data_IF_543443784916
#
_entry.id   IF_543443784916
#
_cell.length_a   1.000
_cell.length_b   1.000
_cell.length_c   1.000
_cell.angle_alpha   90.00
_cell.angle_beta   90.00
_cell.angle_gamma   90.00
#
_symmetry.space_group_name_H-M   'P 1'
#
loop_
_entity.id
_entity.type
_entity.pdbx_description
1 polymer ?
#
# COMPACT_ATOMS: atom_id res chain seq x y z
N UNK A 1 9.96 -109.12 6.81
CA UNK A 1 10.03 -108.08 7.03
C UNK A 1 10.14 -107.28 6.03
N UNK A 2 9.39 -105.81 5.52
CA UNK A 2 9.40 -105.31 4.52
C UNK A 2 10.75 -104.96 4.12
N UNK A 3 11.36 -105.08 3.09
CA UNK A 3 12.73 -104.31 2.35
C UNK A 3 12.51 -103.16 1.80
N UNK A 4 12.51 -101.92 3.19
CA UNK A 4 12.35 -100.76 2.44
C UNK A 4 13.33 -100.32 1.18
N UNK A 5 13.07 -100.50 0.16
CA UNK A 5 14.15 -99.97 -1.43
C UNK A 5 14.11 -98.37 -1.11
N UNK A 6 15.18 -97.73 -0.46
CA UNK A 6 15.44 -96.66 -0.92
C UNK A 6 15.83 -96.31 -2.54
N UNK A 7 14.74 -95.63 -2.51
CA UNK A 7 14.74 -95.08 -4.47
C UNK A 7 15.68 -93.94 -4.34
N UNK A 8 16.70 -93.96 -5.45
CA UNK A 8 17.45 -92.73 -5.63
C UNK A 8 16.92 -91.08 -6.10
N UNK A 9 15.82 -91.48 -6.74
CA UNK A 9 14.46 -90.40 -6.66
C UNK A 9 14.41 -89.67 -5.71
N UNK A 10 13.81 -90.56 -5.03
CA UNK A 10 13.59 -89.50 -3.39
C UNK A 10 14.70 -88.77 -2.55
N UNK A 11 15.86 -88.81 -2.88
CA UNK A 11 17.67 -88.96 -2.66
C UNK A 11 17.10 -87.05 -3.36
N UNK A 12 17.21 -87.19 -4.88
CA UNK A 12 17.40 -86.42 -5.29
C UNK A 12 16.36 -85.14 -5.34
N UNK A 13 15.20 -85.35 -5.28
CA UNK A 13 14.17 -84.28 -4.78
C UNK A 13 14.22 -83.83 -3.85
N UNK A 14 15.07 -84.47 -2.75
CA UNK A 14 15.35 -84.22 -0.98
C UNK A 14 16.36 -82.75 -1.19
N UNK A 15 17.17 -83.64 -2.05
CA UNK A 15 18.54 -82.64 -2.22
C UNK A 15 18.35 -81.33 -3.14
N UNK A 16 17.44 -81.16 -4.56
CA UNK A 16 16.72 -80.52 -5.01
C UNK A 16 15.86 -79.25 -3.94
N UNK A 17 15.09 -79.46 -2.86
CA UNK A 17 14.44 -79.20 -2.47
C UNK A 17 14.98 -77.87 -1.12
N UNK A 18 15.81 -78.86 -0.64
CA UNK A 18 17.36 -78.43 0.55
C UNK A 18 17.85 -77.38 -0.17
N UNK A 19 18.14 -77.32 -1.72
CA UNK A 19 19.10 -76.35 -2.45
C UNK A 19 17.97 -75.40 -2.86
N UNK A 20 16.43 -75.43 -2.97
CA UNK A 20 15.95 -74.05 -2.96
C UNK A 20 15.63 -73.63 -1.96
N UNK A 21 15.20 -74.23 -0.70
CA UNK A 21 14.76 -73.76 0.28
C UNK A 21 16.09 -72.86 1.02
N UNK A 22 17.75 -73.36 0.79
CA UNK A 22 18.93 -72.85 0.78
C UNK A 22 18.95 -71.15 0.44
N UNK A 23 18.62 -71.32 -1.10
CA UNK A 23 18.48 -70.22 -1.86
C UNK A 23 17.69 -68.95 -1.37
N UNK A 24 16.38 -69.86 -1.12
CA UNK A 24 15.23 -68.68 -0.66
C UNK A 24 16.00 -68.10 0.81
N UNK A 25 16.21 -68.91 1.77
CA UNK A 25 16.52 -68.17 2.82
C UNK A 25 17.48 -67.29 2.39
N UNK A 26 18.69 -67.35 1.82
CA UNK A 26 19.34 -66.55 1.06
C UNK A 26 19.29 -65.00 0.76
N UNK A 27 17.64 -65.19 0.37
CA UNK A 27 16.95 -63.93 -0.59
C UNK A 27 16.52 -63.64 0.65
N UNK A 28 15.74 -64.13 1.75
CA UNK A 28 15.14 -63.74 2.80
C UNK A 28 16.37 -62.96 3.61
N UNK A 29 17.30 -63.30 3.72
CA UNK A 29 18.31 -63.16 4.42
C UNK A 29 19.02 -61.59 4.11
N UNK A 30 19.35 -61.53 2.51
CA UNK A 30 19.38 -60.18 1.96
C UNK A 30 18.37 -59.39 1.87
N UNK A 31 17.33 -59.53 1.92
CA UNK A 31 15.90 -58.45 1.76
C UNK A 31 16.03 -58.02 3.22
N UNK A 32 16.19 -58.81 4.44
CA UNK A 32 16.27 -58.71 5.88
C UNK A 32 17.67 -57.23 5.86
N UNK A 33 18.96 -57.92 5.56
CA UNK A 33 19.85 -56.91 5.81
C UNK A 33 19.58 -55.91 5.34
N UNK A 34 18.93 -55.78 3.69
CA UNK A 34 18.75 -54.41 2.87
C UNK A 34 17.71 -53.81 3.93
N UNK A 35 16.59 -54.33 4.66
CA UNK A 35 15.81 -53.74 4.73
C UNK A 35 16.46 -52.59 6.48
N UNK A 36 17.33 -53.25 7.20
CA UNK A 36 17.67 -52.87 7.99
C UNK A 36 18.81 -51.49 8.42
N UNK A 37 19.73 -51.36 6.21
CA UNK A 37 20.10 -50.34 6.21
C UNK A 37 19.51 -48.69 6.37
N UNK A 38 20.10 -48.02 6.64
CA UNK A 38 19.58 -47.05 7.03
C UNK A 38 19.23 -46.03 5.22
N UNK A 39 18.23 -45.07 5.46
CA UNK A 39 17.93 -44.77 4.37
C UNK A 39 19.08 -44.17 3.53
N UNK A 40 19.68 -43.26 3.82
CA UNK A 40 20.88 -42.35 3.04
C UNK A 40 21.75 -43.79 2.03
N UNK A 41 22.02 -44.94 2.65
CA UNK A 41 23.24 -45.75 2.15
C UNK A 41 21.82 -46.74 1.06
N UNK A 42 20.83 -46.62 1.55
CA UNK A 42 19.89 -47.38 0.14
C UNK A 42 20.03 -46.38 -0.92
N UNK A 43 20.13 -44.55 -0.59
CA UNK A 43 20.26 -44.26 -1.78
C UNK A 43 21.67 -44.48 -2.43
N UNK A 44 22.33 -44.41 -1.91
CA UNK A 44 23.60 -44.54 -2.27
C UNK A 44 23.89 -45.63 -3.16
N UNK A 45 23.50 -47.17 -2.64
CA UNK A 45 23.42 -48.32 -3.07
C UNK A 45 22.61 -48.20 -4.65
N UNK A 46 21.53 -47.42 -4.93
CA UNK A 46 21.25 -47.32 -5.58
C UNK A 46 21.47 -46.68 -6.80
N UNK A 47 22.40 -45.54 -6.25
CA UNK A 47 22.98 -44.49 -7.23
C UNK A 47 24.46 -45.69 -7.60
N UNK A 48 24.55 -46.16 -7.20
CA UNK A 48 25.91 -47.24 -7.45
C UNK A 48 25.86 -48.39 -8.12
N UNK A 49 24.69 -48.89 -8.60
CA UNK A 49 24.62 -49.79 -9.51
C UNK A 49 24.58 -49.46 -11.11
N UNK A 50 26.13 -49.61 -11.56
CA UNK A 50 26.70 -49.65 -12.50
C UNK A 50 26.04 -49.27 -14.17
N UNK A 51 24.84 -49.35 -14.36
CA UNK A 51 23.78 -48.92 -15.65
C UNK A 51 22.53 -47.57 -15.10
N UNK A 52 22.69 -47.63 -14.08
CA UNK A 52 21.89 -46.17 -13.39
C UNK A 52 22.75 -45.00 -13.34
N UNK A 53 23.94 -45.07 -12.81
CA UNK A 53 24.91 -44.01 -12.66
C UNK A 53 24.81 -42.93 -14.35
N UNK A 54 24.52 -43.93 -15.65
CA UNK A 54 24.88 -42.82 -16.50
C UNK A 54 23.70 -41.92 -16.34
N UNK A 55 22.75 -42.83 -16.41
CA UNK A 55 20.98 -41.80 -16.74
C UNK A 55 21.07 -40.18 -15.47
N UNK A 56 21.49 -41.03 -14.35
CA UNK A 56 22.08 -39.65 -12.97
C UNK A 56 22.42 -38.82 -13.71
N UNK A 57 23.78 -39.13 -14.36
CA UNK A 57 24.78 -38.31 -15.50
C UNK A 57 23.89 -37.38 -16.17
N UNK A 58 23.18 -37.79 -16.66
CA UNK A 58 22.49 -37.72 -18.18
C UNK A 58 21.40 -36.52 -17.59
N UNK A 59 20.88 -36.84 -16.06
CA UNK A 59 19.77 -35.99 -15.79
C UNK A 59 19.90 -34.60 -15.10
N UNK A 60 21.27 -34.84 -14.17
CA UNK A 60 21.95 -33.65 -13.90
C UNK A 60 22.66 -32.93 -14.77
N UNK A 61 22.88 -33.53 -15.54
CA UNK A 61 23.45 -32.86 -17.42
C UNK A 61 22.25 -32.20 -17.89
N UNK A 62 21.26 -32.64 -17.94
CA UNK A 62 20.22 -31.92 -18.32
C UNK A 62 19.77 -30.84 -17.21
N UNK A 63 19.49 -30.81 -16.62
CA UNK A 63 18.78 -30.05 -15.26
C UNK A 63 20.33 -28.34 -15.36
N UNK A 64 21.29 -29.14 -15.25
CA UNK A 64 22.50 -27.64 -15.24
C UNK A 64 22.21 -27.26 -16.83
N UNK A 65 22.16 -27.78 -17.98
CA UNK A 65 22.41 -27.30 -19.91
C UNK A 65 20.87 -26.53 -19.55
N UNK A 66 19.84 -27.03 -19.31
CA UNK A 66 18.10 -27.06 -19.49
C UNK A 66 17.84 -25.62 -19.09
N UNK A 67 19.02 -24.32 -18.44
CA UNK A 67 18.31 -23.38 -17.82
C UNK A 67 17.53 -23.68 -16.89
N UNK A 68 17.75 -24.57 -16.12
CA UNK A 68 16.55 -25.40 -14.98
C UNK A 68 16.45 -24.40 -14.01
N UNK A 69 17.75 -23.94 -13.50
CA UNK A 69 17.82 -22.78 -12.23
C UNK A 69 17.29 -21.35 -12.22
N UNK A 70 17.37 -21.07 -14.03
CA UNK A 70 17.23 -19.90 -14.07
C UNK A 70 15.55 -20.14 -14.12
N UNK A 71 14.90 -21.11 -15.01
CA UNK A 71 13.62 -21.43 -15.58
C UNK A 71 12.85 -21.63 -13.89
N UNK A 72 13.60 -21.95 -12.94
CA UNK A 72 13.41 -22.27 -11.55
C UNK A 72 12.58 -20.95 -10.69
N UNK A 73 13.81 -20.25 -10.96
CA UNK A 73 14.44 -18.49 -10.73
C UNK A 73 13.29 -17.83 -10.91
N UNK A 74 13.25 -17.72 -11.76
CA UNK A 74 12.35 -17.03 -12.96
C UNK A 74 10.87 -17.59 -12.59
N UNK A 75 10.39 -19.05 -12.05
CA UNK A 75 9.58 -19.61 -12.04
C UNK A 75 8.85 -19.30 -10.50
N UNK A 76 9.69 -18.84 -9.58
CA UNK A 76 9.65 -18.63 -8.50
C UNK A 76 9.46 -17.04 -8.11
N UNK A 77 9.94 -16.31 -8.58
CA UNK A 77 10.00 -15.04 -8.97
C UNK A 77 8.49 -13.93 -9.81
N UNK A 78 7.94 -15.24 -10.59
CA UNK A 78 6.47 -14.83 -11.61
C UNK A 78 5.76 -15.18 -10.42
N UNK A 79 5.69 -16.41 -9.71
CA UNK A 79 4.84 -16.65 -8.52
C UNK A 79 5.13 -15.68 -7.54
N UNK A 80 5.71 -15.66 -7.07
CA UNK A 80 5.79 -14.05 -6.37
C UNK A 80 5.49 -12.73 -6.33
N UNK A 81 5.21 -12.42 -7.93
CA UNK A 81 5.30 -11.20 -8.31
C UNK A 81 3.49 -11.64 -8.62
N UNK A 82 3.02 -12.93 -8.86
CA UNK A 82 1.78 -13.23 -9.14
C UNK A 82 0.75 -12.92 -7.77
N UNK A 83 1.35 -13.63 -6.62
CA UNK A 83 1.23 -13.55 -5.41
C UNK A 83 0.82 -12.11 -4.74
N UNK A 84 1.94 -11.47 -4.71
CA UNK A 84 1.95 -9.89 -4.82
C UNK A 84 0.89 -8.92 -5.25
N UNK A 85 0.84 -8.98 -6.58
CA UNK A 85 -0.42 -8.33 -7.57
C UNK A 85 -1.48 -8.87 -7.35
N UNK A 86 -2.17 -10.12 -6.79
CA UNK A 86 -2.97 -10.69 -6.51
C UNK A 86 -3.49 -10.11 -4.74
N UNK A 87 -2.63 -9.69 -4.22
CA UNK A 87 -2.58 -9.09 -2.95
C UNK A 87 -2.73 -7.90 -2.64
N UNK A 88 -2.31 -7.27 -3.38
CA UNK A 88 -2.01 -5.79 -4.17
C UNK A 88 -3.17 -5.74 -4.55
N UNK A 89 -3.80 -6.08 -5.52
CA UNK A 89 -4.94 -6.02 -6.52
C UNK A 89 -6.50 -5.86 -5.13
N UNK A 90 -6.45 -7.04 -4.42
CA UNK A 90 -7.21 -6.93 -3.36
C UNK A 90 -7.56 -6.35 -2.64
N UNK A 91 -5.93 -5.78 -2.05
CA UNK A 91 -6.00 -4.79 -1.06
C UNK A 91 -6.50 -3.15 -1.67
N UNK A 92 -6.13 -2.95 -2.98
CA UNK A 92 -6.52 -2.14 -3.48
C UNK A 92 -7.99 -2.19 -3.55
N UNK A 93 -8.71 -3.27 -4.48
CA UNK A 93 -10.31 -3.50 -4.50
C UNK A 93 -10.81 -3.54 -2.99
N UNK A 94 -10.03 -3.24 -2.13
CA UNK A 94 -10.57 -3.30 -0.63
C UNK A 94 -10.71 -1.79 0.01
N UNK A 95 -9.62 -1.25 -0.35
CA UNK A 95 -9.17 0.09 0.63
C UNK A 95 -9.28 1.30 -0.61
N UNK A 96 -9.30 1.23 -1.57
CA UNK A 96 -9.75 1.90 -2.80
C UNK A 96 -10.12 1.41 -4.13
N UNK A 97 -11.61 0.72 -4.34
CA UNK A 97 -12.01 0.55 -5.08
C UNK A 97 -12.27 1.48 -6.05
N UNK A 98 -12.39 2.16 -6.67
CA UNK A 98 -11.88 3.17 -7.39
C UNK A 98 -10.78 3.33 -8.00
N UNK A 99 -9.30 3.19 -7.47
CA UNK A 99 -8.17 3.58 -8.17
C UNK A 99 -8.44 2.40 -8.99
N UNK A 100 -9.10 0.95 -9.45
CA UNK A 100 -9.12 0.27 -10.56
C UNK A 100 -9.09 0.22 -12.45
N UNK A 101 -8.34 1.66 -12.36
CA UNK A 101 -7.84 1.35 -13.92
C UNK A 101 -9.14 1.85 -14.31
N UNK A 102 -8.98 3.66 -15.04
CA UNK A 102 -9.93 4.13 -16.27
C UNK A 102 -10.97 4.87 -15.32
N UNK A 103 -11.12 6.07 -15.55
CA UNK A 103 -12.49 7.12 -15.44
C UNK A 103 -13.71 5.99 -15.62
N UNK A 104 -14.30 5.40 -14.68
CA UNK A 104 -15.18 4.31 -15.06
C UNK A 104 -16.65 5.31 -15.49
N UNK A 105 -17.57 4.91 -16.48
CA UNK A 105 -18.06 5.55 -17.22
C UNK A 105 -19.13 6.38 -16.38
N UNK A 106 -19.23 5.81 -15.06
CA UNK A 106 -19.77 6.55 -13.80
C UNK A 106 -19.21 7.47 -13.44
N UNK A 107 -18.17 7.72 -13.11
CA UNK A 107 -16.87 8.77 -12.52
C UNK A 107 -16.75 10.12 -13.70
N UNK A 108 -17.21 9.79 -15.12
CA UNK A 108 -17.56 10.30 -15.55
C UNK A 108 -18.86 11.50 -16.11
N UNK A 109 -19.70 10.53 -14.83
CA UNK A 109 -21.19 11.22 -14.82
C UNK A 109 -20.88 12.14 -13.41
N UNK A 110 -19.77 11.85 -12.64
CA UNK A 110 -19.99 13.04 -11.55
C UNK A 110 -19.60 14.41 -12.16
N UNK A 111 -19.66 14.91 -12.26
CA UNK A 111 -19.39 16.50 -12.71
C UNK A 111 -19.42 17.39 -10.98
N UNK A 112 -18.22 18.05 -10.85
CA UNK A 112 -18.41 18.93 -9.83
C UNK A 112 -19.47 20.00 -10.05
N UNK A 113 -20.51 20.15 -8.91
CA UNK A 113 -21.61 20.78 -8.54
C UNK A 113 -21.38 22.59 -8.73
N UNK A 114 -20.29 22.51 -8.50
CA UNK A 114 -19.75 24.06 -8.22
C UNK A 114 -18.84 24.45 -9.14
N UNK A 115 -17.74 23.80 -9.22
CA UNK A 115 -16.44 24.35 -10.14
C UNK A 115 -17.19 24.14 -11.75
N UNK A 116 -16.61 25.58 -12.20
CA UNK A 116 -16.76 25.50 -13.58
C UNK A 116 -15.93 24.35 -14.59
N UNK A 117 -16.45 24.34 -15.75
CA UNK A 117 -15.72 22.95 -16.72
C UNK A 117 -14.76 23.42 -16.79
N UNK A 118 -14.24 24.53 -17.31
CA UNK A 118 -12.44 25.48 -17.57
C UNK A 118 -11.84 24.55 -16.42
N UNK A 119 -12.22 25.19 -15.09
CA UNK A 119 -11.16 25.19 -13.79
C UNK A 119 -10.92 23.50 -13.58
N UNK A 120 -12.27 22.81 -14.20
CA UNK A 120 -11.77 21.20 -13.93
C UNK A 120 -11.10 20.42 -14.29
N UNK A 121 -10.98 20.88 -16.02
CA UNK A 121 -10.02 20.55 -17.40
C UNK A 121 -8.57 21.13 -16.67
N UNK A 122 -8.15 22.21 -15.99
CA UNK A 122 -7.50 23.00 -15.88
C UNK A 122 -6.18 22.13 -14.82
N UNK A 123 -7.06 21.87 -13.44
CA UNK A 123 -7.22 20.97 -12.77
C UNK A 123 -6.66 19.78 -12.54
N UNK A 124 -7.22 19.10 -13.35
CA UNK A 124 -7.41 17.54 -14.09
C UNK A 124 -6.15 18.01 -14.96
N UNK A 125 -5.50 18.55 -15.61
CA UNK A 125 -4.53 18.37 -16.31
C UNK A 125 -3.39 18.61 -15.34
N UNK A 126 -2.81 19.57 -14.29
CA UNK A 126 -2.17 19.81 -13.62
C UNK A 126 -2.10 18.40 -12.28
N UNK A 127 -2.80 18.07 -12.02
CA UNK A 127 -3.54 17.10 -11.16
C UNK A 127 -2.51 15.79 -12.45
N UNK A 128 -2.67 15.28 -13.23
CA UNK A 128 -2.22 14.00 -13.99
C UNK A 128 -0.93 14.53 -14.26
N UNK A 129 -0.38 15.60 -14.38
CA UNK A 129 0.90 16.01 -14.41
C UNK A 129 1.57 15.45 -13.03
N UNK A 130 1.44 15.94 -12.01
CA UNK A 130 1.56 15.77 -10.92
C UNK A 130 1.65 14.50 -10.44
N UNK A 131 0.56 13.79 -11.02
CA UNK A 131 0.65 12.34 -10.74
C UNK A 131 1.35 11.23 -11.26
N UNK A 132 1.94 12.11 -12.37
CA UNK A 132 3.00 11.23 -13.09
C UNK A 132 4.45 11.37 -12.78
N UNK A 133 4.52 12.63 -12.09
CA UNK A 133 6.10 12.36 -11.42
C UNK A 133 6.26 11.71 -10.38
N UNK A 134 4.94 11.52 -9.22
CA UNK A 134 4.87 11.18 -7.94
C UNK A 134 4.71 9.88 -8.20
N UNK A 135 5.88 9.04 -7.38
CA UNK A 135 6.07 7.52 -7.45
C UNK A 135 4.77 6.37 -6.61
N UNK A 136 4.06 7.10 -5.79
CA UNK A 136 2.67 6.69 -4.89
C UNK A 136 1.84 7.47 -5.46
N UNK A 137 1.40 8.46 -6.39
CA UNK A 137 0.16 9.32 -6.85
C UNK A 137 0.30 10.46 -5.70
N UNK A 138 -0.64 11.39 -6.17
CA UNK A 138 -0.96 12.65 -5.34
C UNK A 138 -1.51 11.74 -3.95
N UNK A 139 -0.77 12.23 -2.68
CA UNK A 139 -1.09 12.33 -1.49
C UNK A 139 -1.87 13.36 -0.93
N UNK A 140 -2.94 12.93 -0.52
CA UNK A 140 -3.76 14.10 0.29
C UNK A 140 -2.87 15.03 1.30
N UNK A 141 -1.63 14.26 1.88
CA UNK A 141 -1.46 15.02 2.64
C UNK A 141 -0.28 16.53 1.76
N UNK A 142 -0.01 15.83 0.54
CA UNK A 142 0.73 17.09 -0.62
C UNK A 142 -0.27 18.33 -0.50
N UNK A 143 -1.61 18.24 -0.90
CA UNK A 143 -3.20 18.62 -1.05
C UNK A 143 -3.20 19.58 0.25
N UNK A 144 -3.24 18.86 1.28
CA UNK A 144 -3.00 19.91 2.54
C UNK A 144 -2.08 20.99 2.70
N UNK A 145 -0.62 20.30 2.32
CA UNK A 145 0.36 21.09 2.60
C UNK A 145 0.21 22.32 1.61
N UNK A 146 -0.10 22.26 0.27
CA UNK A 146 -0.15 23.28 -0.39
C UNK A 146 -1.56 24.34 -0.10
N UNK A 147 -2.78 23.36 0.35
CA UNK A 147 -3.69 24.52 0.95
C UNK A 147 -3.37 25.22 1.28
N UNK A 148 -2.56 25.10 2.74
CA UNK A 148 -2.59 25.48 4.04
C UNK A 148 -1.48 26.76 3.43
N UNK A 149 -0.41 26.91 2.63
CA UNK A 149 0.65 27.30 2.43
C UNK A 149 0.49 28.56 1.97
N UNK A 150 -1.29 28.19 1.12
CA UNK A 150 -1.71 29.50 0.58
C UNK A 150 -2.77 30.25 0.97
N UNK A 151 -2.94 29.72 2.50
CA UNK A 151 -3.92 30.45 3.65
C UNK A 151 -5.26 30.47 2.89
N UNK A 152 -5.49 28.61 2.23
CA UNK A 152 -6.86 28.47 1.98
C UNK A 152 -7.58 27.33 2.77
N UNK A 153 -7.28 27.15 3.38
CA UNK A 153 -7.41 25.90 4.48
C UNK A 153 -7.47 25.58 5.94
N UNK A 154 -8.27 25.69 6.80
CA UNK A 154 -7.75 25.64 7.91
C UNK A 154 -7.65 24.10 8.61
N UNK A 155 -6.84 24.51 9.68
CA UNK A 155 -6.40 23.25 10.57
C UNK A 155 -7.46 21.85 10.78
N UNK A 156 -8.73 22.64 10.77
CA UNK A 156 -10.29 21.79 11.22
C UNK A 156 -10.51 21.07 9.56
N UNK A 157 -10.57 21.76 8.96
CA UNK A 157 -10.42 21.09 7.57
C UNK A 157 -9.75 20.37 6.98
N UNK A 158 -8.56 20.69 7.29
CA UNK A 158 -7.47 19.21 6.81
C UNK A 158 -7.07 18.39 7.81
N UNK A 159 -7.69 18.40 9.19
CA UNK A 159 -7.89 16.60 9.88
C UNK A 159 -9.15 16.33 9.50
N UNK A 160 -10.06 16.90 8.84
CA UNK A 160 -11.20 16.31 8.59
C UNK A 160 -10.85 15.32 7.35
N UNK A 161 -10.43 16.17 6.62
CA UNK A 161 -10.27 15.59 4.94
C UNK A 161 -9.48 14.29 5.01
N UNK A 162 -8.28 14.24 6.13
CA UNK A 162 -7.57 13.13 6.09
C UNK A 162 -8.10 12.15 7.15
N UNK A 163 -9.36 12.03 8.14
CA UNK A 163 -10.29 11.29 8.37
C UNK A 163 -10.95 10.83 7.34
N UNK A 164 -11.65 11.65 6.44
CA UNK A 164 -12.61 10.82 5.32
C UNK A 164 -11.88 9.70 4.29
N UNK A 165 -10.18 9.76 4.75
CA UNK A 165 -9.72 8.54 3.92
C UNK A 165 -9.93 7.03 4.34
N UNK A 166 -10.83 6.85 5.77
CA UNK A 166 -11.18 6.05 5.90
C UNK A 166 -10.38 5.03 6.43
N UNK A 167 -8.79 5.62 6.35
CA UNK A 167 -7.92 4.84 7.27
C UNK A 167 -7.77 5.27 8.94
N UNK A 168 -7.23 4.11 9.63
CA UNK A 168 -7.02 4.43 10.90
C UNK A 168 -5.61 4.56 11.35
N UNK A 169 -4.99 3.83 10.37
CA UNK A 169 -3.13 4.66 10.94
C UNK A 169 -3.42 5.88 10.18
N UNK A 170 -2.59 7.01 11.15
CA UNK A 170 -1.32 8.43 10.77
C UNK A 170 -1.03 8.28 9.19
N UNK A 171 0.19 7.21 9.45
CA UNK A 171 1.10 6.68 8.07
C UNK A 171 0.07 6.54 6.70
N UNK A 172 -1.09 6.07 7.13
CA UNK A 172 -1.86 5.23 6.17
C UNK A 172 -2.62 6.74 5.60
N UNK A 173 -3.17 7.20 6.39
CA UNK A 173 -4.31 8.64 5.94
C UNK A 173 -3.03 9.49 5.21
N UNK A 174 -2.26 9.72 5.92
CA UNK A 174 -1.06 10.23 5.32
C UNK A 174 -0.51 10.17 3.78
N UNK A 175 -0.19 9.22 3.55
CA UNK A 175 0.16 8.44 2.38
C UNK A 175 -0.89 8.34 1.24
N UNK A 176 -2.21 8.44 2.01
CA UNK A 176 -3.40 7.86 0.65
C UNK A 176 -3.61 8.67 -0.56
N UNK A 177 -3.28 8.16 -1.91
CA UNK A 177 -3.50 8.85 -3.22
C UNK A 177 -4.64 9.24 -2.52
N UNK A 178 -5.06 10.78 -3.38
CA UNK A 178 -6.20 11.78 -3.04
C UNK A 178 -6.96 11.14 -4.94
N UNK A 179 -8.02 10.91 -5.07
CA UNK A 179 -8.44 11.36 -6.22
C UNK A 179 -9.07 12.86 -6.43
N UNK A 180 -9.17 12.85 -8.27
CA UNK A 180 -9.85 14.02 -8.39
C UNK A 180 -10.67 14.79 -8.20
N UNK A 181 -11.74 13.67 -7.90
CA UNK A 181 -13.17 13.81 -7.30
C UNK A 181 -13.18 14.54 -6.15
N UNK A 182 -12.05 13.54 -5.28
CA UNK A 182 -11.82 13.93 -3.95
C UNK A 182 -11.40 15.20 -3.68
N UNK A 183 -10.64 15.88 -4.24
CA UNK A 183 -10.21 17.39 -4.31
C UNK A 183 -11.35 17.87 -4.97
N UNK A 184 -11.97 18.11 -6.01
CA UNK A 184 -13.06 18.57 -6.30
C UNK A 184 -14.32 18.70 -5.32
N UNK A 185 -14.29 17.94 -4.55
CA UNK A 185 -15.01 18.02 -3.15
C UNK A 185 -14.67 18.53 -2.29
N UNK A 186 -13.56 18.77 -2.13
CA UNK A 186 -12.37 19.52 -1.04
C UNK A 186 -12.76 20.98 -1.41
N UNK A 187 -12.41 21.74 -2.60
CA UNK A 187 -12.71 22.75 -3.30
C UNK A 187 -13.90 23.40 -2.84
N UNK A 188 -15.33 22.40 -3.32
CA UNK A 188 -16.08 22.98 -3.15
C UNK A 188 -16.92 23.10 -1.73
N UNK A 189 -16.11 22.05 -0.74
CA UNK A 189 -16.09 22.50 0.93
C UNK A 189 -15.48 23.80 1.30
N UNK A 190 -14.21 24.29 0.91
CA UNK A 190 -14.05 25.33 1.05
C UNK A 190 -14.43 26.58 0.39
N UNK A 191 -15.09 26.72 -0.62
CA UNK A 191 -16.15 27.59 -1.29
C UNK A 191 -17.07 27.87 -0.65
N UNK A 192 -17.88 26.77 0.11
CA UNK A 192 -19.36 26.48 0.66
C UNK A 192 -18.79 27.40 2.56
N UNK A 193 -17.87 26.75 2.87
CA UNK A 193 -17.63 27.66 4.05
C UNK A 193 -16.50 29.08 3.91
N UNK A 194 -16.36 29.27 2.69
CA UNK A 194 -16.65 30.75 2.32
C UNK A 194 -17.78 31.91 2.54
N UNK A 195 -18.45 31.21 1.44
CA UNK A 195 -19.73 31.74 1.44
C UNK A 195 -20.57 31.81 2.80
N UNK A 196 -20.36 30.83 3.72
CA UNK A 196 -21.02 31.01 5.04
C UNK A 196 -20.80 31.63 5.75
N UNK A 197 -19.04 31.73 6.24
CA UNK A 197 -18.91 32.91 6.98
C UNK A 197 -18.77 34.51 6.22
N UNK A 198 -19.22 34.79 5.20
CA UNK A 198 -19.67 36.24 4.77
C UNK A 198 -21.23 36.00 4.80
N UNK A 199 -21.70 35.32 5.11
CA UNK A 199 -23.10 35.30 5.26
C UNK A 199 -23.66 35.62 6.80
N UNK A 200 -22.70 35.40 7.86
CA UNK A 200 -22.35 35.09 9.28
C UNK A 200 -21.56 36.16 9.65
N UNK A 201 -21.19 37.45 9.19
CA UNK A 201 -20.42 38.47 9.25
C UNK A 201 -21.15 39.63 8.91
N UNK A 202 -22.18 39.84 7.65
CA UNK A 202 -23.41 40.49 7.13
C UNK A 202 -24.32 40.63 8.54
N UNK A 203 -25.00 39.17 9.16
CA UNK A 203 -25.96 39.82 10.25
C UNK A 203 -24.94 40.02 11.61
N UNK A 204 -23.75 40.05 12.01
CA UNK A 204 -23.05 40.56 13.14
C UNK A 204 -23.63 41.99 12.77
N UNK A 205 -23.38 43.08 12.08
CA UNK A 205 -23.23 44.12 11.91
C UNK A 205 -24.28 44.90 12.08
N UNK A 206 -25.30 44.74 11.68
CA UNK A 206 -27.05 44.71 11.33
C UNK A 206 -27.77 44.99 12.85
N UNK A 207 -26.86 44.03 13.80
CA UNK A 207 -26.87 43.79 15.05
C UNK A 207 -26.49 44.65 16.58
N UNK A 208 -25.55 45.85 15.83
CA UNK A 208 -24.99 46.23 17.09
C UNK A 208 -24.86 48.01 16.70
N UNK A 209 -26.68 48.46 17.05
CA UNK A 209 -26.81 49.95 17.63
C UNK A 209 -27.02 49.59 19.11
N UNK A 210 -26.51 49.05 19.73
CA UNK A 210 -26.60 49.61 21.54
C UNK A 210 -25.77 50.52 22.17
N UNK A 211 -25.62 51.68 22.43
CA UNK A 211 -26.14 52.65 23.78
C UNK A 211 -24.91 52.25 24.59
N UNK A 212 -23.90 53.15 24.64
CA UNK A 212 -22.87 53.39 25.57
C UNK A 212 -23.68 53.37 26.95
N UNK A 213 -22.82 52.10 28.02
CA UNK A 213 -22.54 52.55 29.97
C UNK A 213 -21.38 52.68 30.00
N UNK A 214 -21.02 53.81 30.11
CA UNK A 214 -19.77 54.07 30.94
C UNK A 214 -20.19 53.44 32.18
N UNK A 215 -18.79 52.34 33.38
CA UNK A 215 -18.24 53.34 34.35
C UNK A 215 -17.00 52.96 34.45
N UNK A 216 -16.57 54.41 35.03
CA UNK A 216 -15.31 55.29 35.50
C UNK A 216 -15.63 53.81 37.00
N UNK A 217 -13.82 53.15 36.97
CA UNK A 217 -13.23 53.80 38.24
C UNK A 217 -11.92 52.92 37.72
N UNK A 218 -10.78 53.85 38.41
CA UNK A 218 -9.44 53.89 38.52
C UNK A 218 -8.78 52.58 38.90
N UNK A 219 -7.45 52.46 38.65
CA UNK A 219 -6.36 51.85 39.21
C UNK A 219 -4.95 51.38 38.22
N UNK A 220 -3.91 52.24 38.55
CA UNK A 220 -2.80 52.51 38.09
C UNK A 220 -2.12 51.09 37.75
N UNK A 221 -1.06 51.33 36.73
CA UNK A 221 0.41 50.30 36.53
C UNK A 221 0.18 49.19 36.23
N UNK A 222 0.16 48.63 34.93
CA UNK A 222 0.91 47.66 34.14
C UNK A 222 1.16 48.40 32.93
N UNK A 223 2.59 48.43 32.57
CA UNK A 223 2.63 48.54 30.85
C UNK A 223 2.92 47.89 30.02
N UNK A 224 1.88 47.17 30.12
CA UNK A 224 1.97 46.01 28.38
C UNK A 224 1.84 46.57 27.23
N UNK A 225 2.78 47.08 26.74
CA UNK A 225 2.70 47.52 25.11
C UNK A 225 1.55 46.23 24.39
N UNK A 226 0.33 46.93 24.12
CA UNK A 226 -0.59 46.05 23.59
C UNK A 226 -0.32 46.68 21.98
N UNK A 227 0.44 45.98 20.92
CA UNK A 227 0.68 46.04 19.30
C UNK A 227 -1.13 45.59 19.42
N UNK A 228 -1.34 46.89 19.30
CA UNK A 228 -2.95 46.92 18.28
C UNK A 228 -3.15 46.59 16.88
N UNK A 229 -2.99 44.82 16.49
CA UNK A 229 -3.36 44.72 15.45
C UNK A 229 -4.83 45.23 15.45
N UNK A 230 -4.43 46.05 14.32
CA UNK A 230 -5.68 46.15 13.29
C UNK A 230 -6.07 45.41 12.52
N UNK A 231 -6.86 44.70 13.32
CA UNK A 231 -7.64 43.08 11.78
C UNK A 231 -8.65 44.76 10.91
N UNK A 232 -8.22 45.25 9.90
CA UNK A 232 -8.76 45.77 8.77
C UNK A 232 -9.29 44.30 8.07
N UNK A 233 -10.31 44.39 8.36
CA UNK A 233 -11.45 43.09 7.60
C UNK A 233 -11.85 44.22 6.20
N UNK A 234 -10.65 43.56 5.40
CA UNK A 234 -11.03 44.08 3.95
C UNK A 234 -11.68 43.30 3.52
N UNK A 235 -13.34 43.41 3.37
CA UNK A 235 -14.69 43.17 2.77
C UNK A 235 -14.24 42.83 1.26
N UNK A 236 -14.14 41.10 1.33
CA UNK A 236 -13.83 40.47 -0.07
C UNK A 236 -15.05 40.66 -1.51
N UNK A 237 -15.17 42.05 -1.91
CA UNK A 237 -15.47 42.11 -3.23
C UNK A 237 -15.82 41.24 -4.10
N UNK A 238 -14.77 40.19 -4.21
CA UNK A 238 -15.15 39.42 -5.53
C UNK A 238 -16.32 38.21 -5.27
N UNK A 239 -16.52 38.54 -6.88
CA UNK A 239 -17.13 37.24 -7.25
C UNK A 239 -17.62 35.91 -7.05
N UNK A 240 -18.37 35.16 -6.32
CA UNK A 240 -17.96 33.53 -6.28
C UNK A 240 -16.98 32.86 -7.76
N UNK A 241 -17.03 33.56 -8.74
CA UNK A 241 -16.42 33.10 -9.72
C UNK A 241 -15.13 33.61 -9.97
N UNK A 242 -14.66 34.47 -9.78
CA UNK A 242 -13.60 34.99 -9.46
C UNK A 242 -12.81 34.42 -7.84
N UNK A 243 -13.38 34.16 -6.88
CA UNK A 243 -12.71 33.10 -5.86
C UNK A 243 -12.66 31.99 -6.06
N UNK A 244 -13.36 31.38 -6.80
CA UNK A 244 -13.30 30.20 -7.35
C UNK A 244 -11.66 30.23 -8.48
N UNK A 245 -11.69 31.37 -9.63
CA UNK A 245 -11.02 31.13 -9.94
C UNK A 245 -9.19 31.62 -9.69
N UNK A 246 -9.29 32.18 -8.14
CA UNK A 246 -8.08 32.39 -7.92
C UNK A 246 -7.90 31.32 -6.56
N UNK A 247 -8.86 30.33 -5.96
CA UNK A 247 -8.37 28.86 -5.80
C UNK A 247 -7.87 28.21 -6.69
N UNK A 248 -8.34 27.85 -7.73
CA UNK A 248 -7.79 27.09 -8.67
C UNK A 248 -6.24 27.38 -9.32
N UNK A 249 -6.44 28.67 -9.43
CA UNK A 249 -5.26 29.16 -10.34
C UNK A 249 -3.76 28.83 -9.12
N UNK A 250 -3.92 29.63 -8.10
CA UNK A 250 -3.08 30.04 -6.93
C UNK A 250 -2.52 28.10 -6.72
N UNK A 251 -3.39 27.21 -6.71
CA UNK A 251 -3.21 25.72 -6.09
C UNK A 251 -2.32 25.21 -7.23
N UNK A 252 -2.94 25.66 -8.77
CA UNK A 252 -2.54 25.00 -9.82
C UNK A 252 -0.76 25.38 -10.05
N UNK A 253 -0.19 26.66 -9.50
CA UNK A 253 0.95 27.01 -9.93
C UNK A 253 1.39 26.34 -8.57
N UNK A 254 1.11 26.32 -7.32
CA UNK A 254 2.13 26.06 -6.10
C UNK A 254 2.22 24.48 -6.27
N UNK A 255 1.52 24.02 -6.27
CA UNK A 255 1.08 22.17 -6.83
C UNK A 255 2.39 21.73 -6.70
N UNK A 256 2.90 21.92 -8.06
CA UNK A 256 4.35 21.11 -9.16
C UNK A 256 5.42 21.95 -7.95
N UNK A 257 5.50 22.95 -7.03
CA UNK A 257 6.67 23.22 -6.42
C UNK A 257 6.78 22.50 -5.01
N UNK A 258 5.51 22.52 -4.75
CA UNK A 258 5.80 21.39 -3.25
C UNK A 258 5.95 19.74 -3.59
N UNK A 259 6.00 19.44 -4.92
CA UNK A 259 6.57 17.99 -5.23
C UNK A 259 7.74 17.85 -4.52
N UNK A 260 8.77 18.31 -5.22
CA UNK A 260 10.34 18.56 -4.89
C UNK A 260 10.59 18.36 -3.40
N UNK A 261 10.20 19.35 -2.38
CA UNK A 261 10.12 19.38 -1.20
C UNK A 261 9.09 18.41 -0.39
N UNK A 262 8.13 17.90 -0.94
CA UNK A 262 7.27 16.59 -0.52
C UNK A 262 8.00 15.46 -0.53
N UNK A 263 8.53 15.08 -1.39
CA UNK A 263 9.19 13.75 -1.59
C UNK A 263 10.81 13.50 -0.57
N UNK A 264 11.32 14.36 -0.38
CA UNK A 264 12.44 14.67 0.37
C UNK A 264 11.79 14.68 1.86
N UNK A 265 10.60 15.53 1.83
CA UNK A 265 10.03 15.27 3.30
C UNK A 265 8.97 14.19 3.84
N UNK A 266 8.75 13.52 3.21
CA UNK A 266 8.34 11.65 2.90
C UNK A 266 9.50 11.26 2.90
N UNK A 267 10.48 11.09 2.72
CA UNK A 267 11.03 9.71 2.45
C UNK A 267 12.21 9.60 3.84
N UNK A 268 12.40 11.31 4.67
CA UNK A 268 12.73 11.41 5.69
C UNK A 268 11.72 11.08 6.41
N UNK A 269 10.91 11.57 6.44
CA UNK A 269 9.49 11.01 8.09
C UNK A 269 9.61 9.23 7.96
N UNK A 270 9.49 8.33 6.21
CA UNK A 270 9.35 6.96 6.60
C UNK A 270 10.40 6.83 7.32
N UNK A 271 11.68 6.90 6.62
CA UNK A 271 13.10 6.88 7.05
C UNK A 271 12.78 6.78 8.86
N UNK A 272 12.60 8.01 9.63
CA UNK A 272 12.10 8.16 10.82
C UNK A 272 11.18 6.64 11.93
N UNK A 273 9.97 6.78 11.02
CA UNK A 273 9.18 5.84 11.73
C UNK A 273 9.90 4.67 11.44
N UNK A 274 10.86 4.05 10.48
CA UNK A 274 10.95 2.66 10.53
C UNK A 274 12.25 2.52 11.80
N UNK A 275 12.92 3.40 11.88
CA UNK A 275 13.96 3.97 13.04
C UNK A 275 13.60 3.65 14.44
N UNK A 276 12.39 4.50 14.41
CA UNK A 276 11.65 4.52 15.71
C UNK A 276 10.90 3.05 16.57
N UNK A 277 10.29 2.30 15.58
CA UNK A 277 9.47 1.48 15.46
C UNK A 277 8.13 1.94 16.09
N UNK A 278 7.50 3.07 16.03
CA UNK A 278 6.91 3.35 16.60
C UNK A 278 5.50 3.25 16.25
N UNK A 279 4.87 2.17 15.81
CA UNK A 279 3.43 2.45 15.13
C UNK A 279 2.82 3.57 15.95
N UNK A 280 2.87 4.96 15.49
CA UNK A 280 2.02 5.94 16.24
C UNK A 280 0.59 5.34 16.51
N UNK A 281 0.66 5.27 17.78
CA UNK A 281 -1.05 4.92 18.10
C UNK A 281 -1.16 6.71 18.34
N UNK A 282 -1.21 7.41 18.51
CA UNK A 282 -1.20 8.96 18.83
C UNK A 282 -1.70 9.75 17.97
N UNK A 283 -2.52 10.09 17.83
CA UNK A 283 -3.35 11.75 17.29
C UNK A 283 -2.59 11.87 15.30
N UNK A 284 -3.47 11.85 14.80
CA UNK A 284 -3.36 12.37 13.33
C UNK A 284 -2.90 13.60 13.56
N UNK A 285 -1.58 13.89 13.68
CA UNK A 285 -0.78 15.21 13.75
C UNK A 285 -0.74 15.83 12.50
N UNK A 286 -0.73 16.81 11.50
CA UNK A 286 -0.83 17.47 10.46
C UNK A 286 1.20 17.15 10.15
N UNK A 287 1.76 16.15 9.41
CA UNK A 287 3.15 16.86 9.14
C UNK A 287 3.47 18.30 8.52
N UNK A 288 4.01 18.62 9.63
CA UNK A 288 4.77 20.54 8.92
C UNK A 288 5.92 20.70 8.15
#
# INVERSE_FOLDING_TARGET
MPVRMFSFNHLTQNYLSRRAMNNLIIEINKKEAYAKLPIYTKFIQAFTKKKRRFGYLIILWLLWFYDVPKRSRNWAITKRYKVKKKYYNRWMHKFNPERVVQMTALETLHKPKKISTENFEKLGKVFIEVENQLLYGVSRQLIINTLVKLDKMDTKLATKFLRDSGYKRARARTLHSCTLIELCELFEAILDKAENEEVQGAKTEEGKTEEGKIPNDASEDSKTEYVMVENTKIEDTRTPQEKQDDLVESFCKQLPQEIEVFEDNIESVIAEMERTGQEDKSTGGILF
#
